data_IF_671040370927
#
_entry.id   IF_671040370927
#
_cell.length_a   1.000
_cell.length_b   1.000
_cell.length_c   1.000
_cell.angle_alpha   90.00
_cell.angle_beta   90.00
_cell.angle_gamma   90.00
#
_symmetry.space_group_name_H-M   'P 1'
#
loop_
_entity.id
_entity.type
_entity.pdbx_description
1 polymer ?
#
# COMPACT_ATOMS: atom_id res chain seq x y z
N UNK A 1 -14.98 -12.85 16.30
CA UNK A 1 -15.39 -13.90 15.56
C UNK A 1 -13.87 -14.74 14.66
N UNK A 2 -14.03 -16.00 14.83
CA UNK A 2 -12.54 -16.94 13.75
C UNK A 2 -13.27 -17.01 12.49
N UNK A 3 -12.04 -16.54 11.49
CA UNK A 3 -12.32 -16.34 10.75
C UNK A 3 -12.44 -17.99 9.61
N UNK A 4 -13.67 -18.41 9.13
CA UNK A 4 -13.56 -19.78 8.87
C UNK A 4 -11.93 -20.32 8.12
N UNK A 5 -11.36 -21.08 8.13
CA UNK A 5 -10.31 -21.56 7.49
C UNK A 5 -10.28 -21.92 5.66
N UNK A 6 -10.93 -22.24 5.45
CA UNK A 6 -11.06 -22.00 3.88
C UNK A 6 -11.60 -20.54 3.55
N UNK A 7 -12.05 -19.72 4.04
CA UNK A 7 -12.37 -18.10 3.84
C UNK A 7 -10.87 -16.87 4.04
N UNK A 8 -9.89 -17.77 5.37
CA UNK A 8 -9.00 -17.18 5.25
C UNK A 8 -7.65 -17.73 3.95
N UNK A 9 -8.05 -18.76 3.65
CA UNK A 9 -6.90 -19.23 2.05
C UNK A 9 -7.38 -18.54 0.95
N UNK A 10 -8.75 -18.42 1.64
CA UNK A 10 -9.47 -17.69 -0.21
C UNK A 10 -9.02 -16.10 -0.24
N UNK A 11 -8.51 -15.38 1.04
CA UNK A 11 -8.19 -14.38 1.34
C UNK A 11 -6.96 -13.81 1.14
N UNK A 12 -6.11 -15.10 1.65
CA UNK A 12 -4.46 -15.03 1.85
C UNK A 12 -4.00 -14.85 0.18
N UNK A 13 -4.44 -15.85 -0.64
CA UNK A 13 -4.42 -16.20 -1.82
C UNK A 13 -4.32 -15.01 -2.83
N UNK A 14 -5.79 -14.31 -2.10
CA UNK A 14 -6.60 -13.25 -3.26
C UNK A 14 -5.05 -11.83 -3.20
N UNK A 15 -5.15 -11.70 -1.56
CA UNK A 15 -3.75 -10.83 -1.59
C UNK A 15 -2.25 -11.14 -1.83
N UNK A 16 -2.52 -12.51 -2.05
CA UNK A 16 -0.75 -13.13 -2.81
C UNK A 16 -0.95 -12.11 -4.44
N UNK A 17 -2.05 -12.79 -4.81
CA UNK A 17 -2.42 -12.68 -6.70
C UNK A 17 -2.12 -10.83 -7.16
N UNK A 18 -2.37 -9.81 -5.78
CA UNK A 18 -2.52 -8.21 -5.87
C UNK A 18 -1.03 -7.88 -5.35
N UNK A 19 -0.75 -8.79 -4.75
CA UNK A 19 0.85 -8.27 -3.78
C UNK A 19 2.31 -8.93 -5.52
N UNK A 20 2.02 -9.72 -5.75
CA UNK A 20 2.61 -9.94 -6.94
C UNK A 20 3.35 -9.25 -7.68
N UNK A 21 2.76 -8.31 -8.70
CA UNK A 21 2.82 -7.26 -9.05
C UNK A 21 3.62 -5.82 -8.67
N UNK A 22 3.71 -6.19 -7.41
CA UNK A 22 4.73 -5.13 -6.77
C UNK A 22 5.80 -6.25 -6.26
N UNK A 23 6.11 -7.17 -6.36
CA UNK A 23 7.40 -7.87 -5.95
C UNK A 23 8.01 -7.85 -7.20
N UNK A 24 7.59 -8.23 -8.69
CA UNK A 24 7.81 -8.39 -9.53
C UNK A 24 8.62 -6.71 -9.84
N UNK A 25 8.25 -5.69 -9.63
CA UNK A 25 8.70 -4.85 -9.50
C UNK A 25 9.97 -4.07 -8.56
N UNK A 26 10.00 -4.64 -7.21
CA UNK A 26 10.92 -4.91 -6.49
C UNK A 26 11.95 -5.59 -6.94
N UNK A 27 11.46 -6.72 -7.36
CA UNK A 27 13.16 -7.65 -7.93
C UNK A 27 13.74 -6.92 -9.13
N UNK A 28 12.94 -6.61 -10.27
CA UNK A 28 13.56 -5.23 -11.21
C UNK A 28 14.40 -3.94 -10.84
N UNK A 29 13.50 -3.41 -9.38
CA UNK A 29 14.54 -2.09 -8.80
C UNK A 29 15.85 -2.66 -8.42
N UNK A 30 15.35 -4.19 -7.78
CA UNK A 30 17.03 -4.34 -6.96
C UNK A 30 18.14 -5.04 -8.38
N UNK A 31 17.64 -5.56 -9.20
CA UNK A 31 18.42 -5.73 -10.57
C UNK A 31 19.09 -4.66 -11.25
N UNK A 32 17.96 -3.33 -10.83
CA UNK A 32 18.99 -2.37 -11.81
C UNK A 32 20.10 -1.39 -11.48
N UNK A 33 20.60 -1.16 -11.89
CA UNK A 33 21.90 0.25 -10.85
C UNK A 33 21.35 1.08 -10.48
N UNK A 34 21.62 1.46 -9.59
CA UNK A 34 21.20 2.80 -8.79
C UNK A 34 20.96 3.97 -9.65
N UNK A 35 21.59 4.65 -10.48
CA UNK A 35 22.23 5.28 -11.74
C UNK A 35 21.14 6.03 -12.55
N UNK A 36 20.52 5.33 -12.49
CA UNK A 36 19.01 5.17 -13.47
C UNK A 36 17.39 5.60 -12.90
N UNK A 37 17.24 5.90 -11.63
CA UNK A 37 15.81 5.62 -10.73
C UNK A 37 15.13 6.93 -11.38
N UNK A 38 13.76 6.72 -11.75
CA UNK A 38 12.90 7.34 -12.32
C UNK A 38 12.63 8.20 -11.29
N UNK A 39 12.44 9.69 -11.33
CA UNK A 39 12.10 10.91 -10.49
C UNK A 39 10.70 10.39 -10.12
N UNK A 40 10.32 10.83 -8.78
CA UNK A 40 9.18 10.13 -8.15
C UNK A 40 8.18 11.67 -8.61
N UNK A 41 7.04 11.13 -9.27
CA UNK A 41 6.02 12.30 -9.05
C UNK A 41 5.32 12.85 -7.70
N UNK A 42 5.06 13.94 -7.79
CA UNK A 42 4.05 14.38 -6.50
C UNK A 42 3.52 13.20 -6.43
N UNK A 43 3.02 13.28 -4.74
CA UNK A 43 2.31 12.59 -4.03
C UNK A 43 1.10 12.87 -3.78
N UNK A 44 0.99 14.27 -4.05
CA UNK A 44 -0.14 14.82 -3.86
C UNK A 44 -1.43 14.55 -4.54
N UNK A 45 -2.92 14.21 -3.39
CA UNK A 45 -3.87 13.70 -4.20
C UNK A 45 -4.14 12.26 -4.53
N UNK A 46 -2.60 11.45 -4.28
CA UNK A 46 -2.17 10.31 -4.79
C UNK A 46 -3.04 8.80 -3.38
N UNK A 47 -3.60 7.81 -3.53
CA UNK A 47 -3.88 6.94 -3.34
C UNK A 47 -3.08 5.53 -3.09
N UNK A 48 -2.49 5.07 -2.31
CA UNK A 48 -2.48 3.73 -2.26
C UNK A 48 -2.98 2.41 -1.88
N UNK A 49 -3.62 1.90 -2.33
CA UNK A 49 -4.35 1.24 -2.13
C UNK A 49 -3.74 -0.14 -1.54
N UNK A 50 -3.85 -0.81 -0.30
CA UNK A 50 -2.64 -2.25 0.95
C UNK A 50 -3.43 -3.07 0.17
N UNK A 51 -2.27 -4.26 0.11
CA UNK A 51 -2.91 -5.60 0.41
C UNK A 51 -1.65 -6.41 1.54
N UNK A 52 -1.65 -7.16 2.33
CA UNK A 52 -0.78 -7.60 2.97
C UNK A 52 -1.47 -9.16 4.23
N UNK A 53 -0.97 -10.20 3.84
CA UNK A 53 -0.76 -11.67 3.96
C UNK A 53 -0.97 -11.22 5.65
N UNK A 54 0.19 -10.53 6.18
CA UNK A 54 0.43 -10.30 7.67
C UNK A 54 -1.09 -9.76 8.12
N UNK A 55 -1.93 -8.92 7.62
CA UNK A 55 -2.76 -7.86 7.82
C UNK A 55 -3.92 -9.15 8.11
N UNK A 56 -3.92 -9.89 7.08
CA UNK A 56 -5.12 -11.14 7.15
C UNK A 56 -5.01 -11.79 7.77
N UNK A 57 -3.29 -12.67 7.94
CA UNK A 57 -3.57 -13.25 9.16
C UNK A 57 -3.73 -13.07 10.63
N UNK A 58 -3.45 -12.10 10.75
CA UNK A 58 -2.77 -11.66 12.08
C UNK A 58 -4.71 -10.53 12.66
N UNK A 59 -4.93 -10.19 11.70
CA UNK A 59 -6.07 -8.58 12.15
C UNK A 59 -7.26 -9.39 12.43
N UNK A 60 -7.91 -9.45 13.15
CA UNK A 60 -9.00 -10.27 13.46
C UNK A 60 -10.21 -9.28 13.91
N UNK A 61 -10.42 -7.85 13.92
CA UNK A 61 -11.04 -7.01 14.00
C UNK A 61 -10.46 -6.27 13.17
N UNK A 62 -11.20 -5.48 11.65
CA UNK A 62 -11.02 -4.60 10.97
C UNK A 62 -12.34 -3.78 10.94
N UNK A 63 -12.39 -2.68 10.83
CA UNK A 63 -13.46 -1.64 10.39
C UNK A 63 -13.52 -0.64 9.46
N UNK A 64 -12.46 -0.85 8.89
CA UNK A 64 -11.83 -0.40 7.63
C UNK A 64 -12.41 -1.47 6.35
N UNK A 65 -13.50 -0.69 5.53
CA UNK A 65 -13.87 -1.16 4.54
C UNK A 65 -12.63 -1.30 3.02
N UNK A 66 -11.67 -1.17 3.11
CA UNK A 66 -10.70 -0.99 1.94
C UNK A 66 -9.41 -0.24 2.92
N UNK A 67 -8.36 -0.89 2.88
CA UNK A 67 -6.61 -0.56 3.42
C UNK A 67 -6.41 0.31 2.33
N UNK A 68 -5.93 1.40 2.71
CA UNK A 68 -5.20 2.27 1.93
C UNK A 68 -4.69 3.75 2.57
N UNK A 69 -3.47 3.98 1.62
CA UNK A 69 -2.66 5.23 2.36
C UNK A 69 -2.91 6.29 1.14
N UNK A 70 -3.05 7.72 1.98
CA UNK A 70 -3.77 8.68 1.15
C UNK A 70 -2.87 9.83 1.08
N UNK A 71 -2.21 10.52 -0.08
CA UNK A 71 -1.51 11.73 0.67
C UNK A 71 -1.84 13.15 0.02
N UNK A 72 -1.70 13.86 0.97
CA UNK A 72 -2.38 15.37 0.63
C UNK A 72 -1.49 16.50 0.99
N UNK A 73 -2.04 17.84 -0.01
CA UNK A 73 -0.75 18.92 0.20
C UNK A 73 -1.65 19.44 1.42
N UNK A 74 -0.53 19.07 2.30
CA UNK A 74 -0.56 19.89 3.58
C UNK A 74 -1.58 21.45 4.42
N UNK A 75 -1.48 22.18 2.65
CA UNK A 75 -2.43 23.16 2.53
C UNK A 75 -3.59 23.44 3.01
N UNK A 76 -4.26 22.14 3.08
CA UNK A 76 -5.54 22.08 3.30
C UNK A 76 -5.87 21.70 5.00
N UNK A 77 -4.65 21.24 5.45
CA UNK A 77 -4.90 21.61 7.38
C UNK A 77 -4.61 22.94 7.55
N UNK A 78 -5.32 23.26 8.77
CA UNK A 78 -6.36 24.26 8.81
C UNK A 78 -4.26 25.16 9.80
N UNK A 79 -3.37 24.37 9.80
CA UNK A 79 -2.05 24.85 10.60
C UNK A 79 -1.25 24.78 9.87
N UNK A 80 -0.72 25.98 9.40
CA UNK A 80 0.45 26.30 8.67
C UNK A 80 2.12 25.59 9.23
N UNK A 81 1.92 24.42 9.41
CA UNK A 81 2.99 23.73 9.51
C UNK A 81 4.07 22.83 8.07
N UNK A 82 3.64 22.84 6.87
CA UNK A 82 4.31 22.88 6.21
C UNK A 82 5.11 23.09 5.39
N UNK A 83 6.20 23.18 4.72
CA UNK A 83 7.05 23.56 4.37
C UNK A 83 6.94 23.53 2.60
N UNK A 84 7.79 24.21 1.52
CA UNK A 84 7.42 23.86 0.38
C UNK A 84 7.91 22.06 -0.19
N UNK A 85 6.83 21.79 -1.01
CA UNK A 85 7.78 20.03 -1.10
C UNK A 85 7.21 18.75 0.02
N UNK A 86 6.55 19.23 1.33
CA UNK A 86 6.13 18.12 1.89
C UNK A 86 4.95 18.00 1.77
N UNK A 87 4.42 16.51 2.41
CA UNK A 87 3.36 15.74 1.97
C UNK A 87 2.91 15.43 3.39
N UNK A 88 1.85 15.37 3.80
CA UNK A 88 0.96 14.77 4.99
C UNK A 88 -0.10 13.94 4.00
N UNK A 89 -0.85 13.17 4.83
CA UNK A 89 -1.56 11.92 4.79
C UNK A 89 -2.17 10.88 5.72
N UNK A 90 -3.03 9.82 5.43
CA UNK A 90 -3.72 9.34 6.23
C UNK A 90 -3.69 7.87 5.93
N UNK A 91 -3.39 7.18 6.95
CA UNK A 91 -3.47 5.26 6.81
C UNK A 91 -4.70 5.46 7.19
N UNK A 92 -5.17 4.13 6.51
CA UNK A 92 -7.01 3.46 6.56
C UNK A 92 -6.29 1.75 6.55
N UNK A 93 -6.30 1.38 7.26
CA UNK A 93 -6.14 -0.19 7.64
C UNK A 93 -6.54 -1.12 8.56
N UNK A 94 -6.32 -1.02 9.62
CA UNK A 94 -7.16 -1.89 10.80
C UNK A 94 -8.31 -0.71 11.18
N UNK A 95 -8.59 0.50 11.36
CA UNK A 95 -9.44 1.33 11.26
C UNK A 95 -9.75 2.15 10.16
N UNK A 96 -10.85 2.80 10.23
CA UNK A 96 -10.87 4.30 9.20
C UNK A 96 -10.29 5.45 9.47
N UNK A 97 -9.17 5.37 10.69
CA UNK A 97 -8.86 6.55 11.22
C UNK A 97 -7.16 6.06 11.99
N UNK A 98 -6.34 5.32 10.95
CA UNK A 98 -5.53 3.99 11.51
C UNK A 98 -4.27 5.20 12.21
N UNK A 99 -3.62 5.90 11.30
CA UNK A 99 -2.84 7.26 11.67
C UNK A 99 -3.00 7.90 11.02
N UNK A 100 -2.59 9.76 11.15
CA UNK A 100 -2.18 10.82 9.93
C UNK A 100 -0.82 10.63 10.30
N UNK A 101 -0.18 11.36 9.05
CA UNK A 101 1.33 11.18 8.75
C UNK A 101 1.68 12.56 8.89
N UNK A 102 2.52 13.04 9.78
CA UNK A 102 3.11 14.03 9.92
C UNK A 102 3.94 14.32 9.03
N UNK A 103 4.22 15.47 8.46
CA UNK A 103 4.47 16.17 6.95
C UNK A 103 5.89 15.78 6.88
N UNK A 104 6.55 15.05 5.87
CA UNK A 104 7.62 14.49 5.30
C UNK A 104 7.89 14.64 4.16
N UNK A 105 9.31 14.75 3.70
CA UNK A 105 9.77 14.94 2.69
C UNK A 105 10.03 13.67 1.61
N UNK A 106 9.30 13.78 0.81
CA UNK A 106 9.28 12.19 0.00
C UNK A 106 10.44 12.08 -0.80
N UNK A 107 11.42 11.09 -1.00
CA UNK A 107 12.63 10.82 -1.50
C UNK A 107 11.87 11.23 -3.25
N UNK A 108 13.56 11.89 -3.98
CA UNK A 108 12.70 12.78 -5.28
C UNK A 108 13.54 11.39 -5.99
N UNK A 109 13.44 10.76 -5.95
CA UNK A 109 13.48 9.20 -6.64
C UNK A 109 13.01 8.17 -6.44
N UNK A 110 12.32 7.02 -6.83
CA UNK A 110 12.09 6.05 -6.53
C UNK A 110 13.07 4.92 -6.57
N UNK A 111 12.65 3.99 -5.78
CA UNK A 111 14.14 3.06 -5.48
C UNK A 111 13.80 2.17 -4.40
N UNK A 112 15.27 1.79 -4.10
CA UNK A 112 15.43 0.71 -2.96
C UNK A 112 15.54 1.62 -1.29
N UNK A 113 15.14 2.96 -1.61
CA UNK A 113 15.58 3.68 -0.23
C UNK A 113 13.99 3.84 0.57
N UNK A 114 13.75 3.61 1.40
CA UNK A 114 13.08 3.81 2.41
C UNK A 114 13.07 5.19 2.63
N UNK A 115 11.93 5.97 2.91
CA UNK A 115 11.74 6.91 3.76
C UNK A 115 10.90 6.49 5.52
N UNK A 116 11.22 6.71 6.71
CA UNK A 116 10.85 6.90 7.82
C UNK A 116 9.70 8.13 7.96
N UNK A 117 8.69 7.53 7.92
CA UNK A 117 7.69 8.79 8.51
C UNK A 117 6.89 8.76 9.64
N UNK A 118 6.58 9.54 10.33
CA UNK A 118 6.00 9.80 11.44
C UNK A 118 4.91 9.74 11.80
N UNK A 119 3.77 9.33 12.75
CA UNK A 119 2.53 9.53 12.51
C UNK A 119 2.17 10.95 13.73
N UNK A 120 1.29 11.47 13.49
CA UNK A 120 1.09 12.59 14.41
C UNK A 120 0.71 12.22 15.58
N UNK A 121 1.03 10.78 16.56
CA UNK A 121 0.53 10.29 17.58
C UNK A 121 1.35 10.64 18.35
N UNK A 122 2.63 11.07 17.94
CA UNK A 122 4.01 11.08 18.30
C UNK A 122 4.69 10.22 18.94
N UNK A 123 4.28 8.98 18.52
CA UNK A 123 4.76 7.55 19.04
C UNK A 123 5.30 6.71 18.37
N UNK A 124 4.65 6.71 16.96
CA UNK A 124 4.84 5.10 16.27
C UNK A 124 5.72 6.22 14.89
N UNK A 125 6.25 5.50 14.44
CA UNK A 125 6.87 5.88 13.20
C UNK A 125 6.81 5.02 11.90
N UNK A 126 6.37 4.47 10.81
CA UNK A 126 6.73 3.62 9.66
C UNK A 126 7.54 3.92 8.43
N UNK A 127 8.14 2.87 7.63
CA UNK A 127 8.65 3.39 7.10
C UNK A 127 8.11 2.78 5.44
N UNK A 128 8.39 3.96 4.64
CA UNK A 128 7.56 3.63 2.90
C UNK A 128 8.68 3.26 2.12
N UNK A 129 8.68 2.65 1.40
CA UNK A 129 9.21 2.43 0.12
C UNK A 129 8.99 2.71 -1.26
N UNK A 130 8.85 4.14 -1.93
CA UNK A 130 8.22 3.91 -3.31
C UNK A 130 9.26 3.40 -4.11
N UNK A 131 8.72 2.45 -5.02
CA UNK A 131 9.74 1.75 -5.72
C UNK A 131 9.57 2.21 -7.13
N UNK A 132 8.49 2.93 -7.45
CA UNK A 132 8.27 3.47 -9.08
C UNK A 132 7.03 4.36 -8.93
N UNK A 133 6.60 5.26 -9.67
CA UNK A 133 5.47 5.88 -9.45
C UNK A 133 4.08 5.80 -9.00
N UNK A 134 3.92 4.07 -8.96
CA UNK A 134 2.95 3.23 -8.48
C UNK A 134 2.77 2.45 -7.99
N UNK A 135 3.76 2.09 -7.39
CA UNK A 135 4.14 1.02 -6.60
C UNK A 135 4.75 1.29 -5.03
N UNK A 136 4.42 0.84 -3.70
CA UNK A 136 5.31 1.63 -3.00
C UNK A 136 5.03 0.02 -2.17
N UNK A 137 6.20 -0.02 -0.62
CA UNK A 137 6.05 -0.79 0.45
C UNK A 137 5.62 0.17 1.51
N UNK A 138 5.18 -0.39 2.50
CA UNK A 138 4.44 0.06 3.75
C UNK A 138 4.93 -0.59 4.89
N UNK A 139 5.74 -0.65 5.36
CA UNK A 139 6.16 -1.16 6.70
C UNK A 139 5.57 -0.77 8.32
N UNK A 140 4.85 -1.23 8.98
CA UNK A 140 3.68 -0.70 10.10
C UNK A 140 4.33 -1.65 10.92
N UNK A 141 4.73 -0.89 12.26
CA UNK A 141 5.12 -1.62 14.20
C UNK A 141 4.02 -2.40 14.41
N UNK A 142 3.94 -3.07 14.67
CA UNK A 142 2.97 -4.56 15.21
C UNK A 142 2.13 -3.74 16.40
N UNK A 143 3.06 -3.09 17.35
CA UNK A 143 2.03 -2.06 18.27
C UNK A 143 1.51 -0.87 18.19
N UNK A 144 1.24 -0.23 17.11
CA UNK A 144 0.56 0.60 16.13
C UNK A 144 -0.66 -0.41 15.68
N UNK A 145 -0.48 -1.37 15.01
CA UNK A 145 -1.23 -2.07 14.48
C UNK A 145 -2.31 -3.02 15.67
N UNK A 146 -1.52 -3.55 16.51
CA UNK A 146 -2.19 -4.04 17.85
C UNK A 146 -3.03 -2.70 18.51
N UNK A 147 -2.64 -1.95 18.74
CA UNK A 147 -3.21 -0.49 19.66
C UNK A 147 -4.53 -0.06 19.07
N UNK A 148 -4.26 -0.01 17.57
CA UNK A 148 -5.64 -0.04 16.49
C UNK A 148 -6.87 -1.11 16.88
N UNK A 149 -6.74 -2.30 17.04
CA UNK A 149 -7.53 -3.27 17.13
C UNK A 149 -8.19 -3.62 18.43
N UNK A 150 -7.40 -2.65 19.51
CA UNK A 150 -7.80 -3.30 20.70
C UNK A 150 -7.20 -4.49 21.36
N UNK A 151 -6.19 -5.16 20.72
CA UNK A 151 -6.22 -6.65 20.84
C UNK A 151 -4.83 -6.69 21.36
N UNK A 152 -3.89 -8.22 22.54
CA UNK A 152 -2.91 -8.08 22.31
C UNK A 152 -2.26 -8.76 20.87
N UNK A 153 -1.48 -8.52 20.91
CA UNK A 153 -1.04 -8.93 19.29
C UNK A 153 -1.46 -10.83 19.31
N UNK A 154 -1.09 -11.56 18.45
CA UNK A 154 -0.53 -12.73 18.55
C UNK A 154 0.78 -13.12 18.92
N UNK A 155 1.34 -14.26 19.52
CA UNK A 155 2.63 -14.13 20.17
C UNK A 155 3.09 -14.74 18.42
N UNK A 156 2.68 -15.06 17.36
CA UNK A 156 3.63 -15.45 16.57
C UNK A 156 3.55 -14.62 15.26
N UNK A 157 2.62 -12.86 15.46
CA UNK A 157 2.85 -11.98 14.88
C UNK A 157 4.16 -11.33 15.27
N UNK A 158 4.13 -10.98 13.32
CA UNK A 158 5.33 -10.29 13.18
C UNK A 158 5.55 -8.93 13.83
N UNK A 159 6.63 -8.52 14.21
CA UNK A 159 6.93 -7.52 14.86
C UNK A 159 6.82 -5.73 13.57
N UNK A 160 7.13 -6.21 12.97
CA UNK A 160 6.53 -5.48 11.43
C UNK A 160 5.53 -5.94 10.69
N UNK A 161 4.58 -5.54 10.40
CA UNK A 161 3.09 -5.93 9.28
C UNK A 161 4.20 -4.93 8.15
N UNK A 162 4.18 -5.97 6.66
CA UNK A 162 4.34 -5.38 5.39
C UNK A 162 3.36 -5.59 4.80
N UNK A 163 2.99 -4.30 3.80
CA UNK A 163 1.63 -3.94 3.43
C UNK A 163 2.22 -3.40 1.95
N UNK A 164 1.74 -4.05 0.57
CA UNK A 164 2.34 -3.43 -0.31
C UNK A 164 1.00 -2.45 -1.09
N UNK A 165 1.33 -1.83 -1.90
CA UNK A 165 0.95 -0.36 -1.90
C UNK A 165 0.86 -0.55 -3.84
N UNK A 166 -0.77 -0.39 -4.49
CA UNK A 166 -0.86 -0.06 -5.93
C UNK A 166 -1.37 1.36 -6.02
N UNK A 167 -1.11 2.38 -6.55
CA UNK A 167 -1.49 3.40 -6.75
C UNK A 167 -2.98 3.48 -7.98
N UNK A 168 -4.22 3.82 -6.79
CA UNK A 168 -5.31 3.91 -7.66
C UNK A 168 -5.67 4.12 -8.88
N UNK A 169 -5.38 5.21 -9.17
CA UNK A 169 -5.24 5.76 -10.70
C UNK A 169 -5.19 4.42 -11.62
N UNK A 170 -3.67 4.08 -11.54
CA UNK A 170 -2.99 3.11 -12.10
C UNK A 170 -3.57 2.02 -12.45
N UNK A 171 -3.94 1.31 -10.63
CA UNK A 171 -5.22 0.11 -10.58
C UNK A 171 -6.38 0.15 -11.39
N UNK A 172 -6.94 0.99 -11.56
CA UNK A 172 -8.15 1.08 -12.50
C UNK A 172 -7.29 1.10 -13.63
N UNK A 173 -6.64 2.02 -14.84
CA UNK A 173 -6.21 1.41 -15.53
C UNK A 173 -5.96 -0.24 -15.79
N UNK A 174 -5.39 -0.80 -15.09
CA UNK A 174 -4.83 -1.72 -14.99
C UNK A 174 -5.75 -2.93 -15.26
N UNK A 175 -6.86 -2.79 -14.87
CA UNK A 175 -8.52 -3.18 -15.05
C UNK A 175 -8.86 -3.36 -15.82
N UNK A 176 -8.83 -1.87 -16.48
CA UNK A 176 -9.57 -1.81 -17.98
C UNK A 176 -8.74 -2.29 -18.96
N UNK A 177 -7.33 -2.26 -18.67
CA UNK A 177 -6.10 -2.89 -19.96
C UNK A 177 -6.70 -3.93 -19.34
N UNK A 178 -7.12 -5.14 -18.81
CA UNK A 178 -7.02 -6.78 -18.58
C UNK A 178 -8.60 -6.80 -19.36
N UNK A 179 -9.43 -6.28 -18.94
CA UNK A 179 -11.08 -6.28 -19.72
C UNK A 179 -11.00 -6.05 -21.11
N UNK A 180 -10.46 -5.17 -21.62
CA UNK A 180 -9.79 -5.33 -22.83
C UNK A 180 -9.37 -6.14 -23.63
N UNK A 181 -8.22 -6.77 -22.86
CA UNK A 181 -7.59 -7.88 -23.69
C UNK A 181 -8.05 -9.33 -23.27
N UNK A 182 -9.18 -9.39 -22.37
CA UNK A 182 -9.87 -10.58 -22.41
C UNK A 182 -10.99 -10.71 -23.25
N UNK A 183 -11.79 -9.49 -23.96
CA UNK A 183 -12.71 -9.56 -24.78
C UNK A 183 -11.95 -9.57 -26.10
N UNK A 184 -10.36 -9.33 -26.69
CA UNK A 184 -9.92 -9.43 -27.41
C UNK A 184 -9.98 -10.80 -27.56
N UNK A 185 -9.12 -11.63 -26.61
CA UNK A 185 -9.24 -12.99 -26.58
C UNK A 185 -10.01 -14.35 -27.12
N UNK A 186 -11.26 -13.30 -26.29
CA UNK A 186 -12.89 -14.42 -26.62
C UNK A 186 -13.22 -13.80 -28.32
N UNK A 187 -12.80 -13.05 -28.43
CA UNK A 187 -13.34 -12.60 -29.80
C UNK A 187 -12.52 -13.41 -30.99
N UNK A 188 -11.40 -13.59 -30.87
CA UNK A 188 -10.38 -14.52 -31.36
C UNK A 188 -11.03 -15.94 -31.08
N UNK A 189 -10.80 -16.30 -29.88
CA UNK A 189 -12.06 -17.74 -30.33
C UNK A 189 -12.83 -17.98 -30.96
N UNK A 190 -13.95 -17.21 -30.92
CA UNK A 190 -15.18 -17.37 -31.38
C UNK A 190 -15.32 -17.02 -32.96
N UNK A 191 -13.97 -16.39 -33.55
CA UNK A 191 -13.52 -16.24 -35.11
C UNK A 191 -12.62 -17.33 -35.66
N UNK A 192 -12.56 -18.57 -34.97
CA UNK A 192 -11.57 -19.66 -35.49
C UNK A 192 -13.13 -20.38 -36.24
N UNK A 193 -12.62 -20.34 -37.48
CA UNK A 193 -13.80 -21.76 -38.22
C UNK A 193 -13.51 -23.04 -38.15
N UNK A 194 -14.78 -23.70 -37.74
CA UNK A 194 -14.80 -25.34 -38.23
C UNK A 194 -14.51 -25.49 -39.90
#
# INVERSE_FOLDING_TARGET
MAKNKAKLQQELKWEEQEIQPIEDVLTKVQQSSQTNLAPLQSLEGRYFRLWSTDHVKYCTVETAPTRYIEFYDPEFQIFNTCREGQVSGHIYAVSTDMCDIDPFTPPKNAGLKSVQIDGNDGQHSFDAQFLDNHHLILKIPKDLVSYRQEINPPSDAPDIFTYYGICAAYEESRILANHRREDQTERRRSASPQ
#
